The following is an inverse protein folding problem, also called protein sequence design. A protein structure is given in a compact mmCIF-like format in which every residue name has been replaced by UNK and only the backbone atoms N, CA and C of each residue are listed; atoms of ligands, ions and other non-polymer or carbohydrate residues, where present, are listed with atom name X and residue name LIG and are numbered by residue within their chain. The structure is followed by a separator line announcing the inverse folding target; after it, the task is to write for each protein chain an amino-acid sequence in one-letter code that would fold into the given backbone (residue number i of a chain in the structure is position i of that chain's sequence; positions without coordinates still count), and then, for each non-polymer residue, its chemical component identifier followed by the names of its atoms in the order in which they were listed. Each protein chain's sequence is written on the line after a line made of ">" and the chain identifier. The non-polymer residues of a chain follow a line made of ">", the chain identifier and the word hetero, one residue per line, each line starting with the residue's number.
data_IF_595008384675
#
_entry.id   IF_595008384675
#
_cell.length_a   1.000
_cell.length_b   1.000
_cell.length_c   1.000
_cell.angle_alpha   90.00
_cell.angle_beta   90.00
_cell.angle_gamma   90.00
#
_symmetry.space_group_name_H-M   'P 1'
#
loop_
_entity.id
_entity.type
_entity.pdbx_description
1 polymer ?
#
# COMPACT_ATOMS: atom_id res chain seq x y z
N UNK A 1 31.11 -33.91 3.64
CA UNK A 1 31.22 -33.39 2.60
C UNK A 1 29.72 -32.52 2.06
N UNK A 2 29.24 -31.91 2.96
CA UNK A 2 27.83 -31.42 2.84
C UNK A 2 27.95 -29.64 4.08
N UNK A 3 28.81 -29.84 4.47
CA UNK A 3 29.03 -28.68 5.59
C UNK A 3 29.75 -27.47 4.33
N UNK A 4 30.39 -27.52 3.21
CA UNK A 4 30.88 -26.04 2.45
C UNK A 4 30.15 -25.75 1.35
N UNK A 5 28.47 -25.90 1.28
CA UNK A 5 27.65 -25.48 0.04
C UNK A 5 26.98 -24.43 0.70
N UNK A 6 27.12 -23.91 2.00
CA UNK A 6 26.38 -23.14 2.22
C UNK A 6 26.89 -21.63 2.73
N UNK A 7 28.12 -21.28 2.31
CA UNK A 7 28.74 -20.29 2.72
C UNK A 7 29.17 -19.52 1.10
N UNK A 8 28.32 -20.30 0.16
CA UNK A 8 28.85 -19.38 -1.08
C UNK A 8 27.72 -18.54 -2.03
N UNK A 9 26.81 -18.31 -1.07
CA UNK A 9 25.19 -17.48 -1.46
C UNK A 9 25.08 -16.04 -0.50
N UNK A 10 26.03 -16.05 0.30
CA UNK A 10 26.41 -14.80 1.12
C UNK A 10 27.39 -13.49 0.53
N UNK A 11 27.75 -13.71 -0.57
CA UNK A 11 28.75 -12.74 -0.98
C UNK A 11 28.00 -11.52 -1.64
N UNK A 12 28.16 -10.52 -1.62
CA UNK A 12 27.39 -9.18 -2.00
C UNK A 12 27.78 -8.79 -3.63
N UNK A 13 29.18 -9.61 -3.67
CA UNK A 13 29.66 -9.70 -5.47
C UNK A 13 29.54 -10.94 -6.09
N UNK A 14 28.66 -10.70 -6.72
CA UNK A 14 28.28 -12.07 -7.74
C UNK A 14 29.60 -13.22 -8.27
N UNK A 15 30.05 -14.81 -7.86
CA UNK A 15 30.41 -14.98 -8.26
C UNK A 15 30.44 -15.66 -9.90
N UNK A 16 32.07 -15.44 -10.21
CA UNK A 16 32.19 -15.32 -11.58
C UNK A 16 32.06 -17.05 -12.68
N UNK A 17 31.57 -16.92 -13.46
CA UNK A 17 31.38 -18.48 -14.33
C UNK A 17 32.51 -19.45 -14.49
N UNK A 18 34.08 -18.45 -14.29
CA UNK A 18 34.99 -19.05 -14.64
C UNK A 18 35.76 -19.78 -13.03
N UNK A 19 35.13 -19.79 -11.74
CA UNK A 19 35.42 -19.89 -10.49
C UNK A 19 34.91 -21.72 -10.62
N UNK A 20 33.72 -21.80 -10.93
CA UNK A 20 33.19 -22.97 -10.88
C UNK A 20 33.89 -24.39 -11.80
N UNK A 21 34.72 -23.60 -12.75
CA UNK A 21 35.15 -24.92 -13.57
C UNK A 21 36.53 -25.38 -13.17
N UNK A 22 37.21 -24.85 -11.95
CA UNK A 22 38.49 -25.69 -11.32
C UNK A 22 38.35 -26.96 -10.53
N UNK A 23 36.96 -27.65 -9.92
CA UNK A 23 36.68 -28.66 -9.12
C UNK A 23 36.20 -29.57 -9.81
N UNK A 24 35.95 -29.19 -11.19
CA UNK A 24 35.27 -30.43 -11.81
C UNK A 24 35.81 -31.14 -13.29
N UNK A 25 37.35 -31.43 -13.11
CA UNK A 25 37.72 -32.33 -14.33
C UNK A 25 37.64 -32.18 -15.59
N UNK A 26 38.17 -31.19 -16.09
CA UNK A 26 37.31 -30.89 -17.71
C UNK A 26 36.86 -31.53 -18.68
N UNK A 27 35.77 -31.23 -19.50
CA UNK A 27 35.43 -31.39 -20.50
C UNK A 27 34.87 -30.11 -21.16
N UNK A 28 34.69 -29.55 -22.57
CA UNK A 28 34.49 -28.32 -23.04
C UNK A 28 32.98 -28.59 -23.51
N UNK A 29 32.61 -27.71 -22.95
CA UNK A 29 31.05 -27.55 -23.76
C UNK A 29 30.85 -26.39 -24.21
N UNK A 30 29.83 -25.85 -25.57
CA UNK A 30 29.61 -24.65 -26.27
C UNK A 30 28.33 -24.42 -25.40
N UNK A 31 27.85 -22.97 -25.07
CA UNK A 31 27.00 -22.47 -24.18
C UNK A 31 25.53 -22.42 -24.92
N UNK A 32 24.33 -23.38 -24.70
CA UNK A 32 23.19 -23.24 -25.25
C UNK A 32 22.34 -24.29 -24.38
N UNK A 33 21.30 -23.72 -23.81
CA UNK A 33 20.29 -23.87 -23.18
C UNK A 33 20.48 -24.33 -21.32
N UNK A 34 19.85 -23.25 -20.51
CA UNK A 34 19.37 -23.25 -19.66
C UNK A 34 19.00 -24.17 -18.34
N UNK A 35 20.03 -24.57 -17.51
CA UNK A 35 19.53 -26.10 -16.48
C UNK A 35 19.11 -25.89 -15.18
N UNK A 36 17.79 -26.32 -14.66
CA UNK A 36 17.04 -26.01 -14.03
C UNK A 36 16.86 -26.77 -12.92
N UNK A 37 17.04 -26.82 -12.11
CA UNK A 37 16.55 -28.05 -10.48
C UNK A 37 17.07 -29.14 -10.87
N UNK A 38 17.12 -30.00 -10.00
CA UNK A 38 18.14 -31.17 -9.66
C UNK A 38 16.60 -31.53 -8.33
N UNK A 39 15.99 -33.02 -8.21
CA UNK A 39 15.09 -33.83 -7.39
C UNK A 39 15.72 -35.06 -7.18
N UNK A 40 14.97 -35.31 -5.56
CA UNK A 40 15.59 -36.46 -5.51
C UNK A 40 14.27 -37.40 -4.91
N UNK A 41 14.37 -38.48 -5.97
CA UNK A 41 12.89 -39.36 -5.71
C UNK A 41 14.22 -40.77 -5.32
N UNK A 42 13.72 -41.42 -4.77
CA UNK A 42 14.14 -43.15 -4.31
C UNK A 42 15.15 -43.52 -4.98
N UNK A 43 16.85 -42.35 -4.04
CA UNK A 43 18.27 -42.88 -4.14
C UNK A 43 18.98 -42.28 -5.87
N UNK A 44 18.01 -41.87 -6.70
CA UNK A 44 18.61 -41.32 -8.05
C UNK A 44 18.10 -39.84 -8.57
N UNK A 45 19.32 -39.49 -8.78
CA UNK A 45 18.64 -37.83 -9.38
C UNK A 45 18.58 -37.69 -10.62
N UNK A 46 17.72 -36.88 -11.31
CA UNK A 46 17.10 -37.18 -12.47
C UNK A 46 16.64 -35.79 -12.86
N UNK A 47 17.16 -35.46 -14.01
CA UNK A 47 17.76 -34.13 -15.04
C UNK A 47 15.86 -33.49 -15.24
N UNK A 48 15.16 -32.85 -14.99
CA UNK A 48 13.90 -32.54 -15.77
C UNK A 48 14.39 -31.32 -16.64
N UNK A 49 13.81 -31.95 -17.97
CA UNK A 49 13.77 -30.71 -19.34
C UNK A 49 12.21 -29.61 -19.05
N UNK A 50 12.10 -28.65 -18.88
CA UNK A 50 10.74 -27.73 -18.60
C UNK A 50 10.95 -26.96 -19.61
N UNK A 51 10.34 -27.49 -20.86
CA UNK A 51 10.02 -26.75 -22.38
C UNK A 51 9.11 -25.84 -21.98
N UNK A 52 9.51 -24.15 -22.15
CA UNK A 52 8.76 -22.99 -22.31
C UNK A 52 9.38 -22.35 -20.79
N UNK A 53 10.47 -21.43 -20.58
CA UNK A 53 10.62 -20.60 -19.94
C UNK A 53 9.80 -19.04 -21.12
N UNK A 54 8.52 -19.33 -20.45
CA UNK A 54 8.32 -18.02 -21.43
C UNK A 54 9.07 -16.74 -20.83
N UNK A 55 9.56 -16.26 -22.40
CA UNK A 55 11.14 -15.11 -22.12
C UNK A 55 9.83 -13.91 -21.08
N UNK A 56 10.63 -13.45 -20.24
CA UNK A 56 9.82 -12.42 -19.51
C UNK A 56 9.52 -11.32 -20.16
N UNK A 57 8.50 -11.15 -20.77
CA UNK A 57 8.30 -9.81 -21.55
C UNK A 57 8.48 -8.61 -20.35
N UNK A 58 9.11 -7.28 -20.21
CA UNK A 58 9.24 -6.64 -19.24
C UNK A 58 7.27 -6.05 -19.31
N UNK A 59 7.07 -6.48 -17.76
CA UNK A 59 5.81 -6.18 -17.27
C UNK A 59 5.15 -4.86 -18.22
N UNK A 60 4.58 -4.86 -18.74
CA UNK A 60 3.87 -3.92 -19.66
C UNK A 60 3.04 -2.85 -18.69
N UNK A 61 3.56 -2.16 -18.81
CA UNK A 61 3.09 -0.83 -18.27
C UNK A 61 1.02 -0.22 -18.65
N UNK A 62 0.52 -0.41 -18.26
CA UNK A 62 -0.94 -0.28 -18.22
C UNK A 62 -1.47 0.86 -17.45
N UNK A 63 -2.01 1.82 -18.00
CA UNK A 63 -2.94 2.69 -17.13
C UNK A 63 -4.37 2.19 -17.38
N UNK A 64 -5.05 2.55 -16.50
CA UNK A 64 -6.25 1.86 -17.02
C UNK A 64 -7.26 2.86 -15.54
N UNK A 65 -8.23 3.47 -15.58
CA UNK A 65 -9.27 4.10 -14.72
C UNK A 65 -10.29 4.24 -15.96
N UNK A 66 -11.80 3.82 -15.10
CA UNK A 66 -12.70 4.31 -15.74
C UNK A 66 -13.05 5.65 -15.64
N UNK A 67 -12.05 6.43 -16.05
CA UNK A 67 -12.84 8.29 -16.20
C UNK A 67 -13.79 8.27 -17.35
N UNK A 68 -15.68 8.60 -17.15
CA UNK A 68 -16.26 8.94 -18.28
C UNK A 68 -15.64 10.48 -18.25
N UNK A 69 -15.69 10.34 -20.16
CA UNK A 69 -14.69 11.87 -20.61
C UNK A 69 -15.79 13.00 -19.77
N UNK A 70 -14.87 13.69 -19.43
CA UNK A 70 -14.97 14.96 -18.26
C UNK A 70 -15.86 15.84 -19.17
N UNK A 71 -17.27 16.11 -18.41
CA UNK A 71 -18.27 17.21 -18.70
C UNK A 71 -17.44 18.18 -18.48
N UNK A 72 -17.82 19.86 -19.06
CA UNK A 72 -16.95 20.95 -18.77
C UNK A 72 -16.88 21.90 -17.61
N UNK A 73 -18.09 20.74 -17.11
CA UNK A 73 -18.07 21.75 -15.42
C UNK A 73 -17.20 21.04 -14.28
N UNK A 74 -16.19 19.36 -14.70
CA UNK A 74 -15.36 18.83 -13.50
C UNK A 74 -14.01 20.10 -13.53
N UNK A 75 -13.92 21.48 -13.80
CA UNK A 75 -13.15 22.05 -13.55
C UNK A 75 -12.41 22.51 -12.08
N UNK A 76 -11.64 21.76 -11.75
CA UNK A 76 -10.59 22.39 -10.65
C UNK A 76 -10.79 22.98 -9.21
N UNK A 77 -11.46 21.79 -8.56
CA UNK A 77 -10.74 21.92 -7.15
C UNK A 77 -10.30 20.64 -6.94
N UNK A 78 -9.06 20.61 -6.36
CA UNK A 78 -8.49 19.56 -5.76
C UNK A 78 -8.98 19.34 -4.32
N UNK A 79 -9.42 18.34 -3.66
CA UNK A 79 -9.88 17.89 -2.27
C UNK A 79 -9.38 18.75 -1.43
N UNK A 80 -7.98 19.32 -1.30
CA UNK A 80 -7.09 19.96 -0.49
C UNK A 80 -7.20 21.30 -0.39
N UNK A 81 -8.46 22.31 -1.71
CA UNK A 81 -8.54 23.60 -1.63
C UNK A 81 -8.15 24.04 -0.26
N UNK A 82 -9.54 23.56 0.50
CA UNK A 82 -9.72 24.70 1.44
C UNK A 82 -8.18 24.38 2.81
N UNK A 83 -7.36 23.61 2.50
CA UNK A 83 -6.27 23.24 3.33
C UNK A 83 -5.33 24.21 3.14
N UNK A 84 -4.94 25.02 1.75
CA UNK A 84 -4.08 25.81 1.24
C UNK A 84 -4.62 27.43 2.25
N UNK A 85 -6.21 27.55 2.18
CA UNK A 85 -5.97 28.77 2.93
C UNK A 85 -6.27 28.79 3.97
N UNK A 86 -5.89 27.76 4.97
CA UNK A 86 -5.45 27.86 5.73
C UNK A 86 -4.15 27.84 6.74
N UNK A 87 -2.97 28.33 5.66
CA UNK A 87 -2.13 28.62 5.84
C UNK A 87 -1.32 29.82 7.12
N UNK A 88 -0.43 29.38 7.74
CA UNK A 88 -0.53 29.96 9.10
C UNK A 88 -1.68 30.31 10.41
N UNK A 89 -2.73 29.33 10.11
CA UNK A 89 -4.15 29.36 10.94
C UNK A 89 -3.23 28.53 12.33
N UNK A 90 -3.63 28.85 13.26
CA UNK A 90 -3.22 28.79 14.98
C UNK A 90 -4.73 28.98 15.64
N UNK A 91 -4.51 28.29 17.21
CA UNK A 91 -5.24 28.45 18.28
C UNK A 91 -5.88 29.84 18.33
N UNK A 92 -7.10 30.40 18.26
CA UNK A 92 -7.77 31.57 18.27
C UNK A 92 -8.79 32.05 16.89
N UNK A 93 -7.73 31.71 15.92
CA UNK A 93 -8.39 31.84 14.66
C UNK A 93 -9.36 31.34 14.49
N UNK A 94 -10.67 32.39 13.61
CA UNK A 94 -11.97 31.65 13.28
C UNK A 94 -12.05 31.75 11.90
N UNK A 95 -12.48 30.86 11.32
CA UNK A 95 -12.60 30.80 9.62
C UNK A 95 -13.44 29.69 9.18
N UNK A 96 -14.37 29.31 8.28
CA UNK A 96 -15.04 28.95 7.69
C UNK A 96 -14.00 27.19 7.14
N UNK A 97 -13.37 27.38 7.12
CA UNK A 97 -12.60 26.19 6.41
C UNK A 97 -11.99 25.39 7.56
N UNK A 98 -11.90 26.12 8.72
CA UNK A 98 -11.39 25.39 9.95
C UNK A 98 -12.37 24.33 10.34
N UNK A 99 -13.59 24.17 9.95
CA UNK A 99 -14.84 22.83 10.29
C UNK A 99 -14.09 21.98 9.46
N UNK A 100 -14.50 22.29 7.73
CA UNK A 100 -13.67 21.24 7.19
C UNK A 100 -11.86 20.56 7.82
N UNK A 101 -11.26 21.47 8.36
CA UNK A 101 -9.83 20.84 8.62
C UNK A 101 -10.51 20.01 9.64
N UNK A 102 -11.42 20.26 10.67
CA UNK A 102 -11.65 19.67 12.10
C UNK A 102 -12.10 18.22 11.40
N UNK A 103 -13.16 17.93 10.01
CA UNK A 103 -13.45 16.73 9.98
C UNK A 103 -12.38 16.07 8.97
N UNK A 104 -11.59 16.87 8.92
CA UNK A 104 -10.01 16.02 7.69
C UNK A 104 -9.36 15.20 9.09
N UNK A 105 -9.08 16.41 10.50
CA UNK A 105 -8.11 15.59 11.48
C UNK A 105 -8.79 14.57 12.12
N UNK A 106 -10.51 14.82 11.99
CA UNK A 106 -11.21 13.59 12.70
C UNK A 106 -10.98 12.13 11.65
N UNK A 107 -11.24 12.36 10.25
CA UNK A 107 -11.47 11.38 9.70
C UNK A 107 -9.93 10.70 10.12
N UNK A 108 -8.83 11.04 10.04
CA UNK A 108 -8.06 10.19 10.35
C UNK A 108 -7.28 9.78 12.18
N UNK A 109 -8.39 10.31 12.67
CA UNK A 109 -8.11 9.57 14.01
C UNK A 109 -7.41 10.42 15.08
N UNK A 110 -7.52 12.27 14.93
CA UNK A 110 -6.47 12.34 15.72
C UNK A 110 -7.10 13.83 16.56
N UNK A 111 -8.17 13.90 15.83
CA UNK A 111 -9.63 14.25 16.78
C UNK A 111 -10.59 13.66 17.25
N UNK A 112 -11.16 13.82 18.69
CA UNK A 112 -12.50 13.56 18.81
C UNK A 112 -13.23 14.46 19.66
N UNK A 113 -14.54 14.99 19.52
CA UNK A 113 -14.52 16.24 20.20
C UNK A 113 -15.75 15.47 21.15
N UNK A 114 -16.70 14.25 21.05
CA UNK A 114 -17.71 13.56 21.31
C UNK A 114 -18.76 14.54 21.19
N UNK A 115 -20.03 14.60 22.55
CA UNK A 115 -20.47 15.83 22.43
C UNK A 115 -20.27 17.07 22.74
N UNK A 116 -18.92 17.45 22.38
CA UNK A 116 -18.81 19.06 22.83
C UNK A 116 -19.28 20.12 22.09
N UNK A 117 -19.74 21.32 21.95
CA UNK A 117 -20.00 22.20 21.90
C UNK A 117 -18.78 22.65 20.65
N UNK A 118 -17.86 22.75 20.42
CA UNK A 118 -16.65 22.78 19.23
C UNK A 118 -17.16 22.17 18.27
N UNK A 119 -17.55 20.90 18.81
CA UNK A 119 -17.62 19.74 17.60
C UNK A 119 -18.01 20.87 15.57
N UNK A 120 -18.74 21.65 15.90
CA UNK A 120 -19.50 22.06 14.71
C UNK A 120 -19.07 23.49 14.58
N UNK A 121 -18.26 24.32 15.40
CA UNK A 121 -17.78 25.56 14.61
C UNK A 121 -16.74 25.96 14.36
N UNK A 122 -16.04 27.01 13.86
CA UNK A 122 -15.12 27.51 13.05
C UNK A 122 -13.85 28.19 14.16
N UNK A 123 -13.78 27.31 15.17
CA UNK A 123 -12.94 28.13 16.22
C UNK A 123 -11.61 26.86 16.25
N UNK A 124 -10.29 27.87 16.02
CA UNK A 124 -9.61 26.47 16.41
C UNK A 124 -9.32 26.62 17.79
N UNK A 125 -9.67 25.68 18.27
CA UNK A 125 -9.57 25.71 19.86
C UNK A 125 -8.76 24.61 20.62
N UNK A 126 -8.24 24.68 21.92
CA UNK A 126 -7.46 24.29 22.67
C UNK A 126 -6.95 22.32 22.21
N UNK A 127 -8.59 21.71 21.69
CA UNK A 127 -8.41 20.70 21.29
C UNK A 127 -8.07 20.12 19.82
N UNK A 128 -8.45 21.21 18.87
CA UNK A 128 -7.74 20.68 17.78
C UNK A 128 -6.46 21.58 18.04
N UNK A 129 -5.20 21.84 18.61
CA UNK A 129 -4.62 22.56 18.46
C UNK A 129 -3.23 21.08 18.91
N UNK A 130 -4.02 20.67 19.82
CA UNK A 130 -3.40 19.54 20.66
C UNK A 130 -3.66 18.23 18.99
N UNK A 131 -4.81 18.46 18.57
CA UNK A 131 -4.76 17.61 17.35
C UNK A 131 -3.67 17.15 16.46
N UNK A 132 -3.64 18.63 16.10
CA UNK A 132 -2.49 19.34 15.01
C UNK A 132 -0.99 19.03 15.52
N UNK A 133 -0.85 19.40 16.55
CA UNK A 133 0.55 19.00 17.57
C UNK A 133 0.89 17.61 17.02
N UNK A 134 -0.46 16.39 17.56
CA UNK A 134 0.00 14.92 17.33
C UNK A 134 0.04 15.01 15.49
N UNK A 135 -0.50 15.15 14.78
CA UNK A 135 -0.73 15.24 13.25
C UNK A 135 0.80 15.48 13.06
N UNK A 136 1.68 16.54 13.28
CA UNK A 136 2.65 16.99 13.26
C UNK A 136 4.09 15.96 13.50
N UNK A 137 4.06 15.61 14.94
CA UNK A 137 4.30 14.48 15.41
C UNK A 137 4.60 13.51 14.51
N UNK A 138 3.44 12.57 14.01
CA UNK A 138 3.57 11.44 13.85
C UNK A 138 4.18 11.46 11.73
N UNK A 139 3.90 12.84 11.44
CA UNK A 139 4.71 12.77 10.28
C UNK A 139 5.92 13.72 10.58
N UNK A 140 6.73 13.82 11.64
CA UNK A 140 8.02 14.09 12.03
C UNK A 140 8.25 15.34 11.73
N UNK A 141 7.68 16.27 11.61
CA UNK A 141 7.37 17.60 11.43
C UNK A 141 7.44 18.47 13.17
N UNK A 142 7.87 19.56 13.25
CA UNK A 142 7.94 20.20 14.63
C UNK A 142 6.62 20.52 15.01
N UNK A 143 6.11 19.74 16.57
CA UNK A 143 4.86 19.94 16.49
C UNK A 143 4.66 21.58 17.20
N UNK A 144 4.34 22.61 15.93
CA UNK A 144 4.05 23.93 16.31
C UNK A 144 2.35 24.37 16.74
N UNK A 145 1.58 23.16 16.52
CA UNK A 145 0.54 23.79 16.48
C UNK A 145 -0.43 24.74 15.22
N UNK A 146 0.64 24.98 13.92
CA UNK A 146 0.66 26.10 13.40
C UNK A 146 0.42 25.07 12.19
N UNK A 147 -0.40 25.72 11.02
CA UNK A 147 -0.64 25.23 10.01
C UNK A 147 0.79 25.94 9.03
N UNK A 148 1.70 25.55 8.96
CA UNK A 148 2.76 25.28 7.96
C UNK A 148 2.98 24.75 6.37
N UNK A 149 3.58 25.37 5.78
CA UNK A 149 3.75 24.85 4.49
C UNK A 149 4.30 23.24 4.78
N UNK A 150 4.88 22.71 5.42
CA UNK A 150 5.47 21.61 5.69
C UNK A 150 4.45 20.88 5.89
N UNK A 151 3.15 21.15 6.93
CA UNK A 151 1.68 20.30 6.99
C UNK A 151 1.30 20.31 5.97
N UNK A 152 0.92 21.43 5.29
CA UNK A 152 0.41 21.79 4.61
C UNK A 152 0.74 20.60 2.51
N UNK A 153 2.02 20.49 2.75
CA UNK A 153 3.05 19.36 1.80
C UNK A 153 2.41 17.95 2.43
N UNK A 154 2.14 17.92 3.40
CA UNK A 154 1.69 15.88 3.81
C UNK A 154 0.10 16.05 4.19
N UNK A 155 -0.79 17.09 4.23
CA UNK A 155 -1.95 16.97 4.03
C UNK A 155 -2.47 16.75 2.74
N UNK A 156 -1.63 17.20 2.01
CA UNK A 156 -2.37 17.24 0.50
C UNK A 156 -1.46 16.14 -0.33
N UNK A 157 -0.63 15.64 0.31
CA UNK A 157 -0.42 14.15 -0.50
C UNK A 157 -1.13 13.41 -0.33
N UNK A 158 -1.43 12.15 -1.56
CA UNK A 158 -2.51 11.39 -1.94
C UNK A 158 -2.15 10.06 -0.88
N UNK A 159 -3.32 9.44 -0.19
CA UNK A 159 -2.88 8.92 0.92
C UNK A 159 -3.64 7.59 1.16
N UNK A 160 -3.48 6.15 2.38
CA UNK A 160 -4.73 5.78 2.82
C UNK A 160 -5.08 6.29 3.47
N UNK A 161 -6.99 6.01 3.14
CA UNK A 161 -8.17 6.19 4.20
C UNK A 161 -8.30 5.82 5.62
N UNK A 162 -7.32 4.63 6.11
CA UNK A 162 -7.24 3.95 7.22
C UNK A 162 -6.60 5.58 8.54
N UNK A 163 -7.53 5.38 9.58
CA UNK A 163 -6.95 6.21 10.16
C UNK A 163 -5.34 5.92 10.70
N UNK A 164 -4.95 6.92 10.74
CA UNK A 164 -3.44 6.80 11.58
C UNK A 164 -3.39 6.85 13.00
N UNK A 165 -4.29 6.83 14.07
CA UNK A 165 -4.82 6.61 14.97
C UNK A 165 -5.50 5.29 15.37
N UNK A 166 -5.43 4.51 15.55
CA UNK A 166 -6.11 3.55 16.02
C UNK A 166 -6.34 2.78 17.12
N UNK A 167 -7.32 2.41 17.85
CA UNK A 167 -7.31 1.57 19.03
C UNK A 167 -7.34 0.27 19.03
N UNK A 168 -5.78 -0.74 19.39
CA UNK A 168 -6.00 -2.10 19.59
C UNK A 168 -5.20 -2.62 18.47
N UNK A 169 -4.99 -3.98 18.56
CA UNK A 169 -4.07 -4.53 17.73
C UNK A 169 -5.01 -5.66 17.08
N UNK A 170 -5.73 -5.84 16.00
CA UNK A 170 -6.59 -7.02 15.84
C UNK A 170 -5.99 -7.53 15.38
N UNK A 171 -6.31 -8.75 15.14
CA UNK A 171 -5.63 -10.03 14.58
C UNK A 171 -6.65 -11.28 14.54
N UNK A 172 -6.06 -11.63 13.42
CA UNK A 172 -6.91 -13.48 13.01
C UNK A 172 -6.67 -14.24 13.91
N UNK A 173 -8.06 -15.15 14.49
CA UNK A 173 -7.61 -16.20 14.80
C UNK A 173 -7.18 -17.21 14.01
N UNK A 174 -6.81 -17.45 12.70
CA UNK A 174 -6.20 -18.00 12.19
C UNK A 174 -5.43 -17.82 10.94
N UNK A 175 -4.40 -18.34 10.35
CA UNK A 175 -3.24 -17.97 9.84
C UNK A 175 -3.27 -18.09 8.32
N UNK A 176 -4.04 -19.24 7.47
CA UNK A 176 -4.03 -19.45 6.06
C UNK A 176 -5.67 -18.49 6.29
N UNK A 177 -5.71 -17.51 5.59
CA UNK A 177 -6.77 -16.35 4.85
C UNK A 177 -7.39 -16.78 3.10
N UNK A 178 -8.70 -16.43 2.89
CA UNK A 178 -9.04 -16.93 1.59
C UNK A 178 -9.28 -15.18 1.26
N UNK A 179 -9.05 -15.37 -0.10
CA UNK A 179 -9.97 -13.50 -0.55
C UNK A 179 -10.17 -13.91 -1.81
N UNK A 180 -10.72 -13.30 -2.49
CA UNK A 180 -11.84 -12.86 -3.75
C UNK A 180 -11.98 -11.82 -4.13
N UNK A 181 -11.68 -11.34 -5.31
CA UNK A 181 -12.10 -10.06 -5.96
C UNK A 181 -13.64 -10.14 -5.85
N UNK A 182 -14.31 -9.04 -5.96
CA UNK A 182 -15.67 -8.59 -6.04
C UNK A 182 -15.64 -9.11 -7.79
N UNK A 183 -16.95 -9.46 -8.20
CA UNK A 183 -17.27 -9.61 -9.92
C UNK A 183 -17.12 -8.89 -11.09
N UNK A 184 -17.20 -7.41 -10.31
CA UNK A 184 -16.70 -6.30 -12.08
C UNK A 184 -14.82 -6.11 -11.73
N UNK A 185 -14.33 -6.79 -10.90
CA UNK A 185 -12.91 -6.35 -10.68
C UNK A 185 -12.04 -6.49 -11.88
N UNK A 186 -11.04 -5.39 -12.44
CA UNK A 186 -10.64 -5.42 -13.31
C UNK A 186 -9.49 -6.63 -13.76
N UNK A 187 -9.29 -7.48 -14.64
CA UNK A 187 -9.06 -8.49 -14.67
C UNK A 187 -7.07 -7.91 -15.00
N UNK A 188 -6.63 -7.37 -15.54
CA UNK A 188 -5.63 -6.53 -15.20
C UNK A 188 -4.86 -5.63 -14.00
N UNK A 189 -5.74 -5.71 -13.25
CA UNK A 189 -5.87 -5.70 -11.84
C UNK A 189 -5.17 -7.23 -10.80
N UNK A 190 -5.70 -7.62 -11.11
CA UNK A 190 -5.41 -9.20 -10.44
C UNK A 190 -4.65 -9.66 -10.26
N UNK A 191 -3.10 -9.70 -11.32
CA UNK A 191 -2.25 -10.44 -11.42
C UNK A 191 -0.95 -9.61 -9.91
N UNK A 192 -1.32 -8.18 -9.84
CA UNK A 192 -0.48 -7.04 -9.30
C UNK A 192 -0.74 -7.07 -7.49
N UNK A 193 -2.42 -7.34 -7.43
CA UNK A 193 -2.85 -8.14 -6.09
C UNK A 193 -2.21 -9.19 -5.77
N UNK A 194 -2.16 -10.08 -6.15
CA UNK A 194 -2.05 -11.68 -6.43
C UNK A 194 -0.26 -11.59 -5.70
N UNK A 195 0.66 -10.71 -6.58
CA UNK A 195 1.79 -10.57 -6.19
C UNK A 195 2.20 -10.07 -4.95
N UNK A 196 1.42 -8.74 -4.20
CA UNK A 196 1.45 -8.17 -3.13
C UNK A 196 1.07 -9.38 -2.24
N UNK A 197 0.06 -10.09 -2.41
CA UNK A 197 -0.70 -11.43 -1.07
C UNK A 197 0.64 -12.01 -1.33
N UNK A 198 1.37 -12.92 -2.39
CA UNK A 198 2.84 -13.21 -2.23
C UNK A 198 3.71 -12.78 -1.40
N UNK A 199 3.90 -11.93 -1.55
CA UNK A 199 5.04 -10.66 -0.76
C UNK A 199 4.87 -10.97 0.95
N UNK A 200 3.62 -11.04 1.06
CA UNK A 200 3.34 -10.94 2.80
C UNK A 200 3.55 -12.77 3.32
N UNK A 201 2.85 -13.21 2.48
CA UNK A 201 3.04 -15.03 2.51
C UNK A 201 4.58 -15.27 2.86
N UNK A 202 4.97 -14.81 1.83
CA UNK A 202 6.96 -14.90 2.15
C UNK A 202 7.46 -14.31 3.09
N UNK A 203 6.55 -12.53 3.75
CA UNK A 203 7.62 -12.35 4.74
C UNK A 203 6.74 -12.69 6.11
N UNK A 204 5.37 -13.51 6.07
CA UNK A 204 5.30 -13.61 7.29
C UNK A 204 4.73 -15.12 7.67
N UNK A 205 3.87 -15.48 8.61
CA UNK A 205 3.29 -16.47 8.71
C UNK A 205 1.93 -17.02 8.26
N UNK A 206 1.48 -16.00 7.51
CA UNK A 206 0.02 -15.90 6.81
C UNK A 206 0.25 -16.97 5.78
N UNK A 207 -1.08 -17.36 4.86
CA UNK A 207 -0.95 -18.15 4.00
C UNK A 207 -1.97 -17.75 2.74
N UNK A 208 -2.02 -17.29 2.17
CA UNK A 208 -3.20 -16.93 1.11
C UNK A 208 -3.61 -17.88 -0.14
N UNK A 209 -4.83 -18.18 -0.03
CA UNK A 209 -5.50 -18.61 -1.15
C UNK A 209 -6.98 -17.97 -2.07
N UNK A 210 -6.58 -17.45 -3.06
CA UNK A 210 -7.65 -16.99 -4.28
C UNK A 210 -8.71 -17.96 -4.21
N UNK A 211 -10.05 -17.69 -3.45
CA UNK A 211 -11.47 -18.33 -4.09
C UNK A 211 -12.28 -17.59 -5.08
N UNK A 212 -13.23 -18.28 -5.91
CA UNK A 212 -14.14 -18.10 -6.87
C UNK A 212 -14.83 -16.59 -6.07
N UNK A 213 -15.07 -15.75 -7.17
CA UNK A 213 -16.22 -13.88 -6.88
C UNK A 213 -17.37 -14.85 -5.89
N UNK A 214 -17.88 -15.93 -6.37
CA UNK A 214 -19.44 -16.29 -5.82
C UNK A 214 -18.73 -16.75 -4.41
N UNK A 215 -17.81 -17.30 -3.75
CA UNK A 215 -17.72 -18.23 -2.76
C UNK A 215 -17.50 -17.24 -1.71
N UNK A 216 -17.52 -17.21 -0.40
CA UNK A 216 -17.56 -16.98 1.01
C UNK A 216 -15.27 -16.57 1.56
N UNK A 217 -14.77 -15.51 1.45
CA UNK A 217 -13.94 -15.61 1.65
C UNK A 217 -13.65 -14.72 3.03
N UNK A 218 -12.39 -15.05 3.46
CA UNK A 218 -11.91 -13.92 4.84
C UNK A 218 -11.59 -12.40 4.62
N UNK A 219 -11.45 -12.31 3.04
CA UNK A 219 -10.59 -11.18 2.90
C UNK A 219 -11.52 -10.83 1.24
N UNK A 220 -12.07 -9.62 0.97
CA UNK A 220 -12.81 -9.33 -0.06
C UNK A 220 -12.28 -8.06 -0.66
N UNK A 221 -11.38 -7.69 -1.90
CA UNK A 221 -11.48 -6.92 -2.41
C UNK A 221 -11.69 -6.20 -3.73
N UNK A 222 -11.87 -5.16 -4.04
CA UNK A 222 -12.38 -4.13 -4.87
C UNK A 222 -12.42 -3.09 -4.90
N UNK A 223 -13.21 -2.53 -5.92
CA UNK A 223 -12.84 -0.87 -6.65
C UNK A 223 -14.53 -0.44 -6.34
N UNK A 224 -14.22 0.66 -6.07
CA UNK A 224 -15.37 1.48 -5.63
C UNK A 224 -15.23 3.02 -5.69
N UNK A 225 -16.62 3.71 -6.15
CA UNK A 225 -16.41 5.51 -6.06
C UNK A 225 -17.49 5.95 -4.82
N UNK A 226 -17.06 7.17 -4.56
CA UNK A 226 -17.90 7.64 -3.79
C UNK A 226 -18.68 6.93 -2.52
N UNK A 227 -19.66 6.95 -2.44
CA UNK A 227 -20.46 6.54 -1.46
C UNK A 227 -20.77 5.10 -2.04
N UNK A 228 -20.39 4.05 -1.06
CA UNK A 228 -20.25 2.85 -1.73
C UNK A 228 -20.93 1.96 -0.28
N UNK A 229 -21.59 2.51 0.69
CA UNK A 229 -22.49 1.65 1.67
C UNK A 229 -21.62 0.91 2.86
N UNK A 230 -20.45 1.37 3.15
CA UNK A 230 -19.14 1.11 4.16
C UNK A 230 -18.99 2.05 5.06
N UNK A 231 -19.53 3.46 4.89
CA UNK A 231 -19.54 4.53 5.73
C UNK A 231 -18.38 5.21 5.38
N UNK A 232 -17.33 4.99 4.65
CA UNK A 232 -15.94 6.04 4.44
C UNK A 232 -16.20 5.51 3.03
N UNK A 233 -16.89 7.09 2.47
CA UNK A 233 -16.99 7.52 0.77
C UNK A 233 -15.46 7.86 0.45
N UNK A 234 -15.37 7.16 -0.57
CA UNK A 234 -14.14 7.96 -1.61
C UNK A 234 -14.52 9.80 -1.78
N UNK A 235 -13.23 10.06 -2.27
CA UNK A 235 -13.27 11.76 -2.82
C UNK A 235 -13.42 12.19 -4.16
N UNK A 236 -12.73 10.86 -4.65
CA UNK A 236 -12.49 10.92 -6.28
C UNK A 236 -11.08 11.14 -6.77
N UNK A 237 -10.50 12.22 -7.47
CA UNK A 237 -9.48 12.15 -7.94
C UNK A 237 -8.46 13.22 -6.82
N UNK A 238 -7.43 12.16 -6.07
CA UNK A 238 -6.42 12.64 -5.34
C UNK A 238 -7.21 12.53 -4.01
N UNK A 239 -6.78 12.86 -2.71
CA UNK A 239 -7.31 12.54 -1.41
C UNK A 239 -6.89 10.84 -1.08
N UNK A 240 -7.92 10.45 -1.51
CA UNK A 240 -8.16 8.92 -0.41
C UNK A 240 -7.72 7.56 -1.51
N UNK A 241 -6.87 7.15 -1.54
CA UNK A 241 -6.34 6.47 -2.91
C UNK A 241 -7.11 4.69 -2.59
N UNK A 242 -6.79 4.43 -1.37
CA UNK A 242 -7.49 2.99 -0.91
C UNK A 242 -8.32 3.14 0.80
N UNK A 243 -8.88 2.24 0.92
CA UNK A 243 -9.14 1.81 2.55
C UNK A 243 -8.62 0.31 2.90
N UNK A 244 -8.46 -0.24 4.02
CA UNK A 244 -9.10 -1.16 4.30
C UNK A 244 -9.18 -1.53 5.64
N UNK A 245 -10.16 -2.61 5.80
CA UNK A 245 -10.92 -2.88 7.35
C UNK A 245 -10.43 -4.10 7.73
N UNK A 246 -9.47 -3.42 8.93
CA UNK A 246 -8.20 -4.81 9.78
C UNK A 246 -9.06 -6.09 10.47
N UNK A 247 -8.65 -7.05 10.55
CA UNK A 247 -8.86 -8.28 11.29
C UNK A 247 -10.24 -7.87 12.10
N UNK A 248 -11.25 -8.51 12.20
CA UNK A 248 -11.30 -9.92 11.14
C UNK A 248 -12.57 -9.23 9.64
N UNK A 249 -12.54 -8.05 9.82
CA UNK A 249 -13.81 -7.62 8.33
C UNK A 249 -12.99 -8.07 7.59
N UNK A 250 -11.89 -7.91 7.01
CA UNK A 250 -11.17 -8.26 5.50
C UNK A 250 -10.98 -7.49 4.48
N UNK A 251 -12.47 -6.50 4.42
CA UNK A 251 -12.27 -6.06 2.89
C UNK A 251 -11.62 -4.75 2.70
N UNK A 252 -11.01 -4.54 1.91
CA UNK A 252 -9.93 -3.81 0.72
C UNK A 252 -10.95 -2.97 -0.19
N UNK A 253 -10.68 -2.08 -0.08
CA UNK A 253 -11.72 -1.27 -1.73
C UNK A 253 -10.47 -0.32 -1.96
N UNK A 254 -9.73 -0.27 -3.30
CA UNK A 254 -9.72 1.44 -4.59
C UNK A 254 -10.46 1.88 -4.57
N UNK A 255 -9.95 3.57 -4.64
CA UNK A 255 -10.60 4.58 -5.10
C UNK A 255 -10.59 4.36 -6.76
N UNK A 256 -11.90 3.43 -7.40
CA UNK A 256 -11.68 3.83 -9.20
C UNK A 256 -11.53 4.88 -9.31
N UNK A 257 -11.87 6.85 -9.18
CA UNK A 257 -11.67 7.06 -9.40
C UNK A 257 -10.38 7.81 -10.22
N UNK A 258 -9.23 7.26 -9.06
CA UNK A 258 -7.68 7.08 -9.10
C UNK A 258 -7.21 6.76 -10.67
N UNK A 259 -5.78 7.41 -11.10
CA UNK A 259 -5.28 6.70 -12.16
C UNK A 259 -4.91 5.86 -11.58
N UNK A 260 -4.64 4.85 -11.99
CA UNK A 260 -4.38 3.88 -12.19
C UNK A 260 -3.43 3.06 -13.02
N UNK A 261 -1.84 2.13 -12.30
CA UNK A 261 -1.04 1.50 -12.97
C UNK A 261 -0.60 0.08 -12.89
N UNK A 262 -0.12 -0.47 -13.45
CA UNK A 262 0.71 -1.93 -13.41
C UNK A 262 2.43 -0.89 -13.59
N UNK A 263 2.94 -1.00 -12.20
CA UNK A 263 4.27 -0.56 -12.62
C UNK A 263 4.22 1.02 -12.31
N UNK A 264 5.76 1.71 -12.40
CA UNK A 264 5.73 3.06 -12.32
C UNK A 264 5.71 3.95 -13.31
N UNK A 265 4.68 4.52 -13.39
CA UNK A 265 4.00 5.54 -14.60
C UNK A 265 3.87 6.70 -13.87
N UNK A 266 3.93 7.40 -14.85
CA UNK A 266 4.14 9.25 -14.26
C UNK A 266 2.69 9.34 -14.00
N UNK A 267 2.47 10.44 -12.43
CA UNK A 267 1.12 10.87 -12.42
C UNK A 267 0.18 9.72 -12.44
N UNK A 268 0.72 8.16 -12.16
CA UNK A 268 -0.78 7.13 -12.05
C UNK A 268 -0.19 6.34 -10.72
N UNK A 269 -1.07 5.96 -9.79
CA UNK A 269 -0.48 5.20 -8.65
C UNK A 269 0.12 3.66 -8.86
N UNK A 270 0.66 3.03 -8.58
CA UNK A 270 1.22 1.76 -8.59
C UNK A 270 0.17 0.42 -8.07
N UNK A 271 -0.38 -0.52 -8.46
CA UNK A 271 -1.46 -1.19 -8.33
C UNK A 271 -0.73 -1.61 -7.00
N UNK A 272 0.34 -2.49 -7.57
CA UNK A 272 1.33 -3.02 -6.26
C UNK A 272 1.55 -2.70 -5.06
N UNK A 273 2.00 -1.21 -5.27
CA UNK A 273 2.37 -0.50 -4.13
C UNK A 273 1.22 -0.38 -3.22
N UNK A 274 0.02 0.27 -3.72
CA UNK A 274 -1.03 0.11 -2.81
C UNK A 274 -1.80 -0.92 -2.38
N UNK A 275 -2.14 -2.09 -3.19
CA UNK A 275 -2.28 -3.00 -2.41
C UNK A 275 -1.15 -3.62 -1.37
N UNK A 276 -0.04 -3.31 -1.36
CA UNK A 276 1.18 -4.14 -0.76
C UNK A 276 0.78 -3.35 0.75
N UNK A 277 0.52 -2.37 0.53
CA UNK A 277 0.27 -1.34 1.90
C UNK A 277 -1.20 -2.00 2.44
N UNK A 278 -1.98 -1.79 1.56
CA UNK A 278 -3.63 -2.00 2.65
C UNK A 278 -3.90 -3.67 2.80
N UNK A 279 -2.96 -4.45 2.57
CA UNK A 279 -3.02 -5.68 2.55
C UNK A 279 -2.77 -5.74 4.13
N UNK A 280 -0.72 -5.32 4.11
CA UNK A 280 -0.82 -4.71 5.70
C UNK A 280 -1.75 -4.31 6.38
N UNK A 281 -2.83 -4.15 6.25
CA UNK A 281 -4.01 -3.55 7.32
C UNK A 281 -5.16 -4.56 7.28
N UNK A 282 -4.96 -5.14 6.35
CA UNK A 282 -5.84 -6.44 6.84
C UNK A 282 -5.00 -7.71 7.32
N UNK A 283 -3.79 -7.69 7.96
CA UNK A 283 -3.19 -8.20 8.49
C UNK A 283 -3.18 -7.77 9.87
N UNK A 284 -3.87 -7.01 10.52
CA UNK A 284 -3.53 -5.95 11.56
C UNK A 284 -2.59 -4.97 11.75
N UNK A 285 -2.01 -4.48 10.81
CA UNK A 285 -0.50 -3.48 10.83
C UNK A 285 -1.31 -2.24 10.73
N UNK A 286 -1.00 -0.88 11.65
CA UNK A 286 -1.18 0.36 11.44
C UNK A 286 0.07 1.44 10.85
N UNK A 287 -0.40 2.15 10.27
CA UNK A 287 0.64 3.00 9.85
C UNK A 287 1.87 3.56 10.24
N UNK A 288 2.65 3.33 9.64
CA UNK A 288 4.19 3.95 10.25
C UNK A 288 4.57 5.43 10.13
N UNK A 289 5.56 5.57 11.00
CA UNK A 289 5.65 7.37 11.00
C UNK A 289 7.23 6.79 9.91
N UNK A 290 7.55 6.45 9.45
CA UNK A 290 9.07 6.13 8.63
C UNK A 290 8.17 6.11 7.31
N UNK A 291 8.70 7.37 6.71
CA UNK A 291 8.54 7.67 5.24
C UNK A 291 8.71 6.91 4.10
N UNK A 292 9.75 5.64 4.58
CA UNK A 292 10.48 4.96 3.45
C UNK A 292 9.58 3.48 3.45
N UNK A 293 8.97 2.93 4.82
CA UNK A 293 8.52 2.26 4.92
C UNK A 293 7.17 1.89 4.53
N UNK A 294 6.41 0.59 3.62
CA UNK A 294 5.28 0.12 2.83
C UNK A 294 4.02 0.73 3.49
N UNK A 295 4.28 0.70 5.37
CA UNK A 295 2.95 0.93 5.37
C UNK A 295 3.04 2.66 6.35
N UNK A 296 3.84 3.27 5.49
CA UNK A 296 3.24 5.05 5.33
C UNK A 296 2.30 5.49 4.57
N UNK A 297 1.55 6.03 5.39
CA UNK A 297 0.17 6.57 4.58
C UNK A 297 0.33 7.31 3.36
N UNK A 298 0.91 8.04 3.17
CA UNK A 298 1.19 9.17 2.00
C UNK A 298 2.26 7.88 0.93
N UNK A 299 1.11 8.64 -0.12
CA UNK A 299 1.81 7.14 -1.31
C UNK A 299 2.04 9.02 -2.51
N UNK A 300 3.05 9.15 -3.15
CA UNK A 300 3.50 9.57 -4.09
C UNK A 300 3.35 9.00 -5.56
N UNK A 301 2.51 9.53 -6.17
CA UNK A 301 2.08 8.61 -7.87
C UNK A 301 3.32 8.27 -8.72
N UNK A 302 4.45 9.26 -8.49
CA UNK A 302 5.80 9.07 -9.42
C UNK A 302 6.52 7.93 -8.58
N UNK A 303 6.43 7.62 -7.29
CA UNK A 303 7.18 6.34 -6.76
C UNK A 303 6.05 5.03 -6.15
N UNK A 304 7.13 4.28 -7.09
CA UNK A 304 6.13 2.54 -6.49
C UNK A 304 7.19 2.13 -5.25
N UNK A 305 6.48 1.64 -4.33
CA UNK A 305 6.95 1.16 -3.61
C UNK A 305 6.83 -0.74 -3.64
N UNK A 306 7.46 -1.28 -4.52
CA UNK A 306 7.28 -2.85 -4.55
C UNK A 306 8.03 -3.72 -3.45
N UNK A 307 8.58 -3.13 -2.17
CA UNK A 307 8.94 -3.99 -1.58
C UNK A 307 8.54 -3.74 0.10
N UNK A 308 8.59 -4.90 0.84
CA UNK A 308 8.03 -4.48 1.71
C UNK A 308 9.10 -4.00 2.54
N UNK A 309 9.27 -2.85 2.98
CA UNK A 309 10.28 -2.53 4.38
C UNK A 309 9.31 -2.42 5.63
N UNK A 310 9.27 -3.04 6.36
CA UNK A 310 9.37 -3.57 7.63
C UNK A 310 10.08 -2.80 8.28
N UNK A 311 10.32 -1.26 8.59
CA UNK A 311 11.30 -0.87 9.21
C UNK A 311 10.36 -0.48 10.33
N UNK A 312 10.87 -1.70 11.35
CA UNK A 312 10.12 -1.97 12.73
C UNK A 312 10.80 -0.60 13.49
N UNK A 313 9.50 0.30 13.99
CA UNK A 313 10.39 0.94 15.72
C UNK A 313 10.69 0.05 16.08
N UNK A 314 12.10 0.33 16.74
CA UNK A 314 12.69 -0.57 18.02
C UNK A 314 11.81 -0.39 19.36
#
# INVERSE_FOLDING_TARGET
>A
MIAALIELCSSPKGVRFHEVQRFLGGKRLQPTQQTTSLRHRNGTFHWVHNSKVAKHKPNAKYVFGHAKRSTPSDKNSSPFNFIKKLKGCHKRNNTKDILELKAYIEKFGYLSYGNNIHATNDDFDDILESAIKTYQKNYNIKPSGIIDDEMISKMTTPRCGVPDIVNGIPRWPKTHLTYRFVSNFPTNAIPPVARAFQKWDAATHFSFSQVPSDQISDLEIGFFRGNHGDGYPFDGRGGTLAHAFGPTNGRFHYDADERWSVGPVAGAFDLETVALHEIGHLLGLGHSSVNAAIMFSGSDPDRSRTRIQMISKE
#
